data_IF_129344578950
#
_entry.id   IF_129344578950
#
_cell.length_a   1.000
_cell.length_b   1.000
_cell.length_c   1.000
_cell.angle_alpha   90.00
_cell.angle_beta   90.00
_cell.angle_gamma   90.00
#
_symmetry.space_group_name_H-M   'P 1'
#
loop_
_entity.id
_entity.type
_entity.pdbx_description
1 polymer ?
#
# COMPACT_ATOMS: atom_id res chain seq x y z
N UNK A 1 -7.00 11.00 -2.24
CA UNK A 1 -6.31 10.20 -1.51
C UNK A 1 -4.72 10.58 -2.87
N UNK A 2 -4.04 11.36 -2.40
CA UNK A 2 -2.74 11.74 -3.81
C UNK A 2 -1.92 10.25 -3.84
N UNK A 3 -1.44 9.64 -5.15
CA UNK A 3 -0.78 9.20 -5.54
C UNK A 3 0.42 9.53 -5.05
N UNK A 4 1.91 8.16 -4.96
CA UNK A 4 2.80 8.86 -3.90
C UNK A 4 3.64 9.16 -5.48
N UNK A 5 4.33 10.28 -4.30
CA UNK A 5 5.31 11.31 -5.09
C UNK A 5 6.43 10.39 -5.32
N UNK A 6 6.67 9.53 -6.23
CA UNK A 6 8.50 9.41 -6.70
C UNK A 6 8.58 9.25 -7.94
N UNK A 7 7.81 10.26 -8.84
CA UNK A 7 8.78 10.09 -10.39
C UNK A 7 9.07 11.25 -10.90
N UNK A 8 10.65 11.78 -10.32
CA UNK A 8 11.36 13.11 -10.61
C UNK A 8 12.58 12.46 -10.49
N UNK A 9 13.34 11.56 -11.40
CA UNK A 9 15.06 10.99 -11.49
C UNK A 9 15.22 11.15 -12.94
N UNK A 10 16.39 12.13 -13.70
CA UNK A 10 16.58 12.22 -14.17
C UNK A 10 16.54 11.62 -16.09
N UNK A 11 16.35 13.54 -16.58
CA UNK A 11 17.06 13.87 -17.84
C UNK A 11 15.91 13.56 -19.49
N UNK A 12 14.48 13.64 -19.14
CA UNK A 12 13.49 14.21 -19.80
C UNK A 12 12.39 13.61 -19.29
N UNK A 13 11.99 15.35 -17.91
CA UNK A 13 11.16 15.04 -17.19
C UNK A 13 9.83 15.46 -17.70
N UNK A 14 9.01 14.92 -18.09
CA UNK A 14 7.52 15.48 -18.68
C UNK A 14 7.20 17.39 -18.50
N UNK A 15 7.96 17.87 -17.27
CA UNK A 15 7.71 19.10 -16.68
C UNK A 15 8.47 19.46 -17.74
N UNK A 16 9.98 19.44 -17.78
CA UNK A 16 10.72 20.04 -18.90
C UNK A 16 10.51 19.94 -20.51
N UNK A 17 9.73 18.82 -20.87
CA UNK A 17 9.24 18.96 -22.63
C UNK A 17 8.00 20.02 -22.38
N UNK A 18 7.13 19.61 -21.36
CA UNK A 18 5.72 20.51 -21.17
C UNK A 18 6.56 22.47 -20.85
N UNK A 19 7.67 22.29 -20.40
CA UNK A 19 8.25 23.60 -20.14
C UNK A 19 8.71 24.15 -21.55
N UNK A 20 9.40 23.56 -22.34
CA UNK A 20 9.84 23.30 -23.62
C UNK A 20 8.57 24.13 -24.55
N UNK A 21 8.33 25.09 -25.40
CA UNK A 21 7.43 25.01 -26.39
C UNK A 21 7.14 24.10 -27.19
N UNK A 22 8.16 22.59 -27.00
CA UNK A 22 8.12 21.86 -28.64
C UNK A 22 6.93 20.91 -28.25
N UNK A 23 5.71 20.96 -28.52
CA UNK A 23 4.30 20.44 -28.31
C UNK A 23 4.22 19.00 -29.10
N UNK A 24 4.90 18.92 -30.46
CA UNK A 24 5.11 17.41 -30.92
C UNK A 24 6.07 16.40 -29.92
N UNK A 25 7.19 16.58 -29.23
CA UNK A 25 7.94 16.10 -28.81
C UNK A 25 7.10 14.97 -27.56
N UNK A 26 6.38 15.95 -26.70
CA UNK A 26 5.82 15.56 -25.58
C UNK A 26 4.63 15.15 -25.90
N UNK A 27 3.35 14.50 -27.49
CA UNK A 27 3.05 14.23 -27.70
C UNK A 27 3.35 12.68 -28.23
N UNK A 28 4.35 12.88 -28.98
CA UNK A 28 5.20 11.52 -29.18
C UNK A 28 5.88 10.86 -28.05
N UNK A 29 5.76 11.95 -26.40
CA UNK A 29 6.50 11.27 -25.41
C UNK A 29 4.73 10.47 -24.29
N UNK A 30 3.93 11.41 -24.83
CA UNK A 30 2.84 10.39 -24.15
C UNK A 30 2.57 9.42 -24.60
N UNK A 31 2.51 9.18 -26.09
CA UNK A 31 2.19 8.30 -26.79
C UNK A 31 3.23 7.04 -27.00
N UNK A 32 4.45 7.08 -26.70
CA UNK A 32 5.38 6.12 -25.99
C UNK A 32 4.70 5.73 -24.47
N UNK A 33 4.21 6.23 -23.83
CA UNK A 33 3.79 6.04 -22.15
C UNK A 33 2.40 4.85 -22.52
N UNK A 34 1.66 5.46 -23.50
CA UNK A 34 0.54 4.63 -24.05
C UNK A 34 0.84 3.23 -24.47
N UNK A 35 1.60 3.31 -25.00
CA UNK A 35 2.03 1.98 -26.18
C UNK A 35 3.51 1.02 -24.98
N UNK A 36 3.88 1.79 -23.83
CA UNK A 36 4.21 0.89 -23.09
C UNK A 36 3.06 0.14 -21.89
N UNK A 37 1.56 0.68 -21.97
CA UNK A 37 1.06 0.21 -21.17
C UNK A 37 0.53 0.97 -19.80
N UNK A 38 1.29 2.29 -20.16
CA UNK A 38 0.97 3.06 -18.80
C UNK A 38 -0.14 4.33 -18.45
N UNK A 39 -1.40 3.85 -18.95
CA UNK A 39 -2.64 4.73 -19.26
C UNK A 39 -3.21 5.45 -18.20
N UNK A 40 -2.37 5.09 -16.81
CA UNK A 40 -3.31 5.70 -15.68
C UNK A 40 -2.28 7.49 -15.64
N UNK A 41 -0.98 7.07 -15.97
CA UNK A 41 -0.16 8.43 -15.65
C UNK A 41 -0.61 9.40 -16.96
N UNK A 42 -0.66 9.21 -18.25
CA UNK A 42 -1.11 9.73 -19.23
C UNK A 42 -2.30 10.18 -18.82
N UNK A 43 -3.73 9.84 -18.36
CA UNK A 43 -5.19 10.20 -17.86
C UNK A 43 -4.63 11.45 -16.68
N UNK A 44 -3.88 11.42 -15.54
CA UNK A 44 -3.72 12.54 -15.54
C UNK A 44 -3.12 14.06 -16.47
N UNK A 45 -2.43 13.46 -16.66
CA UNK A 45 -2.14 14.85 -17.54
C UNK A 45 -3.26 15.06 -18.51
N UNK A 46 -3.92 14.34 -19.17
CA UNK A 46 -5.14 14.37 -20.03
C UNK A 46 -6.51 15.32 -19.34
N UNK A 47 -6.66 14.74 -18.31
CA UNK A 47 -7.68 15.61 -17.19
C UNK A 47 -7.14 16.84 -16.28
N UNK A 48 -5.82 17.54 -16.75
CA UNK A 48 -5.58 18.52 -16.48
C UNK A 48 -6.04 19.61 -17.37
N UNK A 49 -6.96 20.43 -16.70
CA UNK A 49 -7.28 21.97 -17.78
C UNK A 49 -6.30 22.78 -18.33
N UNK A 50 -5.07 22.54 -18.41
CA UNK A 50 -4.01 23.55 -18.54
C UNK A 50 -3.46 22.28 -20.08
N UNK A 51 -3.87 21.41 -20.40
CA UNK A 51 -3.42 19.98 -21.06
C UNK A 51 -4.58 19.27 -21.53
N UNK A 52 -4.67 20.24 -22.95
CA UNK A 52 -5.99 19.62 -23.79
C UNK A 52 -5.24 19.49 -25.37
N UNK A 53 -5.47 17.70 -25.81
CA UNK A 53 -4.82 17.54 -27.06
C UNK A 53 -5.73 18.70 -28.27
N UNK A 54 -6.59 18.88 -27.81
CA UNK A 54 -7.84 19.11 -28.90
C UNK A 54 -6.85 20.95 -29.38
N UNK A 55 -6.39 21.67 -27.77
CA UNK A 55 -6.31 22.76 -28.73
C UNK A 55 -4.46 22.58 -29.06
N UNK A 56 -3.43 21.23 -28.91
CA UNK A 56 -2.46 21.64 -29.45
C UNK A 56 -2.39 21.19 -30.99
N UNK A 57 -2.01 22.31 -31.53
CA UNK A 57 -1.23 22.37 -32.90
C UNK A 57 -0.01 21.98 -33.10
N UNK A 58 0.09 20.50 -33.87
CA UNK A 58 1.20 20.00 -34.27
C UNK A 58 1.06 19.14 -35.69
N UNK A 59 1.75 19.19 -36.04
CA UNK A 59 1.77 18.55 -37.82
C UNK A 59 0.81 17.22 -37.56
N UNK A 60 0.29 16.96 -38.83
CA UNK A 60 -0.69 15.77 -39.43
C UNK A 60 -0.11 14.77 -39.19
N UNK A 61 1.23 14.72 -39.58
CA UNK A 61 1.99 13.22 -39.53
C UNK A 61 2.55 12.77 -38.25
N UNK A 62 2.61 13.94 -37.28
CA UNK A 62 2.70 13.31 -35.90
C UNK A 62 1.30 12.93 -35.41
N UNK A 63 0.38 13.86 -35.67
CA UNK A 63 -1.29 13.20 -34.89
C UNK A 63 -1.24 11.72 -35.42
N UNK A 64 -1.03 11.77 -37.21
CA UNK A 64 -1.21 9.81 -37.40
C UNK A 64 -0.25 9.03 -36.66
N UNK A 65 0.95 9.19 -36.45
CA UNK A 65 2.23 8.35 -35.48
C UNK A 65 1.33 8.47 -33.91
N UNK A 66 0.79 9.22 -33.66
CA UNK A 66 -0.03 9.19 -31.93
C UNK A 66 -1.18 8.87 -31.70
N UNK A 67 -1.75 7.68 -33.07
CA UNK A 67 -3.22 7.59 -32.87
C UNK A 67 -4.00 7.34 -31.68
N UNK A 68 -3.11 6.35 -30.73
CA UNK A 68 -3.57 5.49 -29.26
C UNK A 68 -3.60 7.02 -28.69
N UNK A 69 -2.56 7.47 -28.46
CA UNK A 69 -2.71 8.74 -27.84
C UNK A 69 -4.07 9.53 -27.26
N UNK A 70 -4.65 9.94 -29.06
CA UNK A 70 -5.43 10.50 -29.00
C UNK A 70 -6.76 9.78 -28.80
N UNK A 71 -6.98 8.51 -29.46
CA UNK A 71 -8.50 7.65 -28.68
C UNK A 71 -8.02 7.59 -26.74
N UNK A 72 -6.95 7.47 -26.68
CA UNK A 72 -7.10 7.81 -24.94
C UNK A 72 -7.84 8.86 -24.54
N UNK A 73 -7.20 10.36 -25.36
CA UNK A 73 -7.93 11.62 -24.90
C UNK A 73 -9.27 11.92 -25.18
N UNK A 74 -10.35 11.40 -26.53
CA UNK A 74 -11.39 11.19 -26.51
C UNK A 74 -12.03 10.39 -25.29
N UNK A 75 -11.29 9.06 -24.90
CA UNK A 75 -11.73 8.93 -24.00
C UNK A 75 -12.10 9.32 -23.03
N UNK A 76 -10.97 9.99 -22.18
CA UNK A 76 -10.67 10.78 -21.05
C UNK A 76 -12.15 11.90 -21.11
N UNK A 77 -12.46 12.89 -22.18
CA UNK A 77 -12.96 13.42 -22.17
C UNK A 77 -14.55 13.24 -22.40
N UNK A 78 -14.97 11.91 -22.71
CA UNK A 78 -15.82 11.42 -22.73
C UNK A 78 -16.42 10.99 -21.47
N UNK A 79 -15.56 10.01 -20.57
CA UNK A 79 -16.09 9.01 -19.88
C UNK A 79 -15.69 9.90 -18.67
N UNK A 80 -14.72 10.63 -18.96
CA UNK A 80 -13.58 11.58 -17.22
C UNK A 80 -14.38 12.63 -17.20
N UNK A 81 -14.14 13.73 -18.42
CA UNK A 81 -14.19 15.13 -18.24
C UNK A 81 -15.38 15.36 -18.02
N UNK A 82 -16.53 14.96 -19.13
CA UNK A 82 -18.08 15.01 -19.44
C UNK A 82 -18.59 14.56 -18.15
N UNK A 83 -18.69 13.49 -18.02
CA UNK A 83 -19.57 13.20 -16.72
C UNK A 83 -19.19 13.50 -15.24
N UNK A 84 -17.64 14.46 -15.14
CA UNK A 84 -17.55 14.99 -13.84
C UNK A 84 -16.62 13.99 -12.97
N UNK A 85 -16.05 12.71 -13.37
CA UNK A 85 -15.78 11.28 -12.89
C UNK A 85 -13.89 11.79 -12.98
N UNK A 86 -13.42 11.91 -11.70
CA UNK A 86 -12.35 12.69 -11.47
C UNK A 86 -11.45 10.97 -10.51
N UNK A 87 -12.28 10.68 -9.48
CA UNK A 87 -11.63 9.87 -8.93
C UNK A 87 -11.41 8.30 -9.23
N UNK A 88 -10.11 7.55 -9.22
CA UNK A 88 -9.84 6.53 -10.19
C UNK A 88 -11.41 5.49 -10.22
N UNK A 89 -11.25 5.20 -8.77
CA UNK A 89 -12.82 4.56 -8.94
C UNK A 89 -14.51 4.62 -9.65
N UNK A 90 -13.92 5.95 -10.25
CA UNK A 90 -15.60 5.86 -10.93
C UNK A 90 -15.21 5.93 -12.36
N UNK A 91 -13.72 6.09 -13.07
CA UNK A 91 -13.12 5.25 -14.37
C UNK A 91 -12.41 4.34 -14.62
N UNK A 92 -12.36 3.48 -13.41
CA UNK A 92 -11.59 2.38 -13.67
C UNK A 92 -12.11 1.00 -14.41
N UNK A 93 -13.29 1.31 -14.32
CA UNK A 93 -14.01 0.19 -14.58
C UNK A 93 -13.88 0.32 -16.32
N UNK A 94 -14.66 1.62 -16.65
CA UNK A 94 -14.48 2.04 -18.36
C UNK A 94 -12.94 1.90 -18.96
N UNK A 95 -11.63 2.71 -18.30
CA UNK A 95 -10.38 2.54 -18.64
C UNK A 95 -10.38 0.92 -18.84
N UNK A 96 -10.87 0.00 -17.96
CA UNK A 96 -10.80 -0.85 -17.97
C UNK A 96 -10.87 -2.03 -19.74
N UNK A 97 -12.38 -1.72 -19.54
CA UNK A 97 -12.96 -2.17 -20.78
C UNK A 97 -12.33 -1.42 -21.88
N UNK A 98 -11.55 -0.07 -21.74
CA UNK A 98 -10.80 0.43 -23.14
C UNK A 98 -9.77 -0.33 -23.26
N UNK A 99 -8.98 -0.21 -22.38
CA UNK A 99 -7.67 -1.29 -22.39
C UNK A 99 -7.99 -2.64 -22.77
N UNK A 100 -8.62 -3.35 -22.53
CA UNK A 100 -8.31 -4.83 -22.59
C UNK A 100 -9.76 -5.22 -23.56
N UNK A 101 -10.88 -4.50 -23.73
CA UNK A 101 -12.05 -5.29 -24.24
C UNK A 101 -13.04 -6.19 -23.45
N UNK A 102 -13.65 -6.36 -23.64
CA UNK A 102 -14.87 -7.28 -23.21
C UNK A 102 -14.41 -8.42 -22.50
N UNK A 103 -13.18 -8.59 -21.85
CA UNK A 103 -12.30 -9.85 -20.56
C UNK A 103 -13.18 -9.60 -19.85
N UNK A 104 -13.53 -10.73 -18.90
CA UNK A 104 -13.80 -10.93 -17.41
C UNK A 104 -12.73 -10.12 -16.53
N UNK A 105 -13.02 -9.04 -15.62
CA UNK A 105 -11.60 -9.29 -14.92
C UNK A 105 -10.89 -10.08 -14.22
N UNK A 106 -11.77 -10.89 -13.24
CA UNK A 106 -11.13 -11.85 -12.69
C UNK A 106 -10.93 -12.95 -13.89
N UNK A 107 -11.00 -13.24 -14.90
CA UNK A 107 -10.62 -14.08 -15.83
C UNK A 107 -9.03 -13.53 -16.20
N UNK A 108 -7.69 -14.14 -15.00
CA UNK A 108 -6.57 -12.99 -15.60
C UNK A 108 -6.07 -14.14 -16.77
N UNK A 109 -6.39 -15.29 -16.99
CA UNK A 109 -5.78 -16.26 -18.24
C UNK A 109 -6.39 -15.19 -19.22
N UNK A 110 -7.57 -14.62 -19.60
CA UNK A 110 -7.91 -14.11 -20.74
C UNK A 110 -6.89 -13.18 -21.53
N UNK A 111 -6.37 -13.79 -23.37
CA UNK A 111 -5.99 -13.42 -24.08
C UNK A 111 -6.12 -11.74 -24.05
N UNK A 112 -4.95 -10.77 -23.58
CA UNK A 112 -4.47 -9.64 -23.67
C UNK A 112 -4.03 -9.21 -24.96
N UNK A 113 -4.41 -7.70 -25.70
CA UNK A 113 -4.26 -7.50 -27.14
C UNK A 113 -2.77 -6.48 -26.84
N UNK A 114 -3.31 -5.77 -25.56
CA UNK A 114 -1.97 -4.76 -25.30
C UNK A 114 -0.87 -5.42 -24.78
N UNK A 115 0.29 -4.92 -25.08
CA UNK A 115 1.90 -4.77 -25.31
C UNK A 115 2.72 -3.95 -24.05
N UNK A 116 3.72 -4.02 -23.74
CA UNK A 116 4.52 -3.11 -23.08
C UNK A 116 4.48 -3.76 -21.66
N UNK A 117 5.64 -2.85 -20.90
CA UNK A 117 5.99 -3.79 -19.44
C UNK A 117 4.86 -3.23 -18.52
N UNK A 118 4.27 -2.18 -18.77
CA UNK A 118 2.80 -1.72 -17.65
C UNK A 118 1.88 -2.40 -18.37
N UNK A 119 1.62 -3.73 -19.33
CA UNK A 119 0.74 -4.02 -19.93
C UNK A 119 -0.47 -4.37 -19.06
N UNK A 120 0.04 -4.92 -17.36
CA UNK A 120 -1.11 -5.53 -16.64
C UNK A 120 -1.06 -4.32 -15.30
N UNK A 121 -0.67 -2.91 -15.83
CA UNK A 121 -1.03 -1.78 -14.61
C UNK A 121 -2.77 -1.96 -14.11
N UNK A 122 -3.32 -1.33 -15.71
CA UNK A 122 -4.13 -1.36 -15.17
C UNK A 122 -5.51 -2.44 -14.58
N UNK A 123 -5.21 -3.75 -15.28
CA UNK A 123 -5.84 -4.71 -14.68
C UNK A 123 -5.39 -4.44 -12.85
N UNK A 124 -3.92 -4.55 -12.59
CA UNK A 124 -4.20 -4.41 -11.01
C UNK A 124 -4.41 -3.37 -10.37
N UNK A 125 -4.49 -2.54 -10.98
CA UNK A 125 -5.17 -1.32 -10.19
C UNK A 125 -6.65 -1.11 -10.29
N UNK A 126 -7.62 -2.26 -11.30
CA UNK A 126 -8.54 -2.42 -11.10
C UNK A 126 -9.36 -3.50 -10.10
N UNK A 127 -8.48 -4.38 -9.91
CA UNK A 127 -8.49 -5.28 -8.84
C UNK A 127 -8.34 -4.80 -7.94
N UNK A 128 -7.62 -3.89 -7.47
CA UNK A 128 -7.76 -2.91 -6.06
C UNK A 128 -8.63 -2.34 -5.52
N UNK A 129 -9.03 -1.61 -6.51
CA UNK A 129 -10.33 -0.34 -6.62
C UNK A 129 -11.86 -1.74 -6.30
N UNK A 130 -11.65 -2.67 -6.77
CA UNK A 130 -12.39 -3.74 -6.65
C UNK A 130 -12.26 -4.72 -5.54
N UNK A 131 -11.25 -4.50 -4.61
CA UNK A 131 -11.52 -5.11 -3.11
C UNK A 131 -10.60 -6.82 -3.70
N UNK A 132 -10.80 -7.31 -5.19
CA UNK A 132 -10.16 -8.54 -5.85
C UNK A 132 -8.53 -8.55 -5.46
N UNK A 133 -8.59 -9.14 -4.03
CA UNK A 133 -7.23 -8.76 -3.77
C UNK A 133 -6.72 -10.38 -3.92
N UNK A 134 -7.11 -11.82 -3.81
CA UNK A 134 -7.25 -13.11 -4.69
C UNK A 134 -6.56 -13.14 -5.83
N UNK A 135 -7.36 -12.50 -6.68
CA UNK A 135 -6.87 -12.06 -8.36
C UNK A 135 -6.17 -11.32 -8.29
N UNK A 136 -5.77 -10.13 -7.53
CA UNK A 136 -4.70 -9.41 -7.50
C UNK A 136 -3.06 -10.30 -7.34
N UNK A 137 -3.42 -10.86 -6.50
CA UNK A 137 -1.99 -11.95 -6.16
C UNK A 137 -1.47 -13.01 -7.13
N UNK A 138 -2.89 -13.30 -7.55
CA UNK A 138 -3.07 -14.16 -8.67
C UNK A 138 -2.34 -13.75 -9.84
N UNK A 139 -2.59 -12.35 -9.93
CA UNK A 139 -2.16 -11.73 -11.17
C UNK A 139 -0.49 -11.23 -11.25
N UNK A 140 -0.35 -11.00 -9.94
CA UNK A 140 1.23 -10.92 -9.65
C UNK A 140 1.96 -11.96 -9.93
N UNK A 141 1.63 -12.91 -9.25
CA UNK A 141 2.31 -14.53 -9.43
C UNK A 141 2.11 -15.17 -10.59
N UNK A 142 1.21 -15.05 -11.60
CA UNK A 142 1.45 -15.57 -12.68
C UNK A 142 1.50 -14.68 -13.94
N UNK A 143 1.34 -13.84 -13.92
CA UNK A 143 1.78 -12.73 -15.05
C UNK A 143 2.64 -11.47 -14.61
N UNK A 144 2.80 -11.24 -13.97
CA UNK A 144 3.41 -9.80 -13.44
C UNK A 144 5.08 -9.82 -13.27
N UNK A 145 5.28 -10.83 -12.57
CA UNK A 145 6.52 -11.26 -11.88
C UNK A 145 7.11 -12.28 -12.79
N UNK A 146 6.54 -13.21 -13.62
CA UNK A 146 7.22 -13.80 -14.60
C UNK A 146 8.01 -12.74 -15.59
N UNK A 147 6.36 -11.51 -16.39
CA UNK A 147 7.24 -10.79 -17.48
C UNK A 147 8.56 -9.91 -16.76
N UNK A 148 8.16 -9.29 -15.31
CA UNK A 148 9.44 -9.19 -14.39
C UNK A 148 10.86 -9.10 -14.64
N UNK A 149 10.78 -11.00 -14.22
CA UNK A 149 11.90 -12.05 -14.31
C UNK A 149 12.26 -12.30 -15.74
N UNK A 150 11.50 -11.99 -16.73
CA UNK A 150 11.91 -12.34 -18.13
C UNK A 150 12.70 -11.11 -18.36
N UNK A 151 12.05 -9.96 -18.18
CA UNK A 151 12.56 -8.63 -18.70
C UNK A 151 14.10 -8.34 -17.67
N UNK A 152 14.44 -8.29 -16.70
CA UNK A 152 15.62 -8.51 -15.89
C UNK A 152 16.36 -9.66 -16.68
N UNK A 153 16.03 -11.01 -16.67
CA UNK A 153 16.66 -12.10 -17.40
C UNK A 153 17.75 -11.21 -18.51
N UNK A 154 16.70 -10.50 -19.78
CA UNK A 154 16.84 -10.06 -20.63
C UNK A 154 18.23 -8.98 -20.50
N UNK A 155 17.82 -8.30 -19.75
CA UNK A 155 18.94 -7.09 -19.57
C UNK A 155 20.35 -8.24 -19.04
N UNK A 156 20.28 -8.90 -18.25
CA UNK A 156 21.61 -9.66 -17.95
C UNK A 156 22.05 -10.06 -18.89
N UNK A 157 21.74 -10.61 -19.82
CA UNK A 157 22.27 -11.56 -21.08
C UNK A 157 22.82 -10.77 -22.27
N UNK A 158 21.70 -9.63 -22.32
CA UNK A 158 22.30 -8.55 -23.51
C UNK A 158 22.95 -7.50 -23.32
N UNK A 159 22.90 -7.16 -21.54
CA UNK A 159 23.59 -5.75 -21.26
C UNK A 159 22.58 -4.69 -21.65
N UNK A 160 21.41 -4.74 -22.15
CA UNK A 160 20.50 -3.73 -22.73
C UNK A 160 19.37 -3.22 -21.71
N UNK A 161 19.55 -2.53 -21.36
CA UNK A 161 18.40 -2.28 -20.49
C UNK A 161 17.37 -1.15 -20.72
N UNK A 162 15.88 -1.33 -21.04
CA UNK A 162 14.73 -0.98 -21.88
C UNK A 162 14.81 0.31 -20.60
N UNK A 163 14.52 1.63 -21.90
CA UNK A 163 14.62 3.14 -20.93
C UNK A 163 13.09 3.30 -19.88
N UNK A 164 12.31 2.40 -19.96
CA UNK A 164 11.29 2.71 -18.59
C UNK A 164 11.15 1.40 -17.69
N UNK A 165 12.01 0.59 -17.70
CA UNK A 165 12.05 -0.60 -17.33
C UNK A 165 12.09 -0.25 -15.44
N UNK A 166 13.08 0.83 -15.11
CA UNK A 166 13.17 1.09 -14.49
C UNK A 166 12.09 1.57 -13.52
N UNK A 167 11.60 2.18 -13.95
CA UNK A 167 9.96 3.14 -13.61
C UNK A 167 9.11 1.92 -13.54
N UNK A 168 9.02 0.98 -14.16
CA UNK A 168 8.29 -0.45 -14.31
C UNK A 168 8.17 -0.94 -13.77
N UNK A 169 9.69 -1.29 -12.90
CA UNK A 169 9.97 -2.34 -11.83
C UNK A 169 9.00 -1.70 -10.83
N UNK A 170 9.90 -0.27 -10.29
CA UNK A 170 9.35 0.15 -8.90
C UNK A 170 7.96 0.86 -9.08
N UNK A 171 7.34 0.61 -9.68
CA UNK A 171 5.67 1.31 -9.70
C UNK A 171 4.93 -0.33 -9.29
N UNK A 172 5.47 -1.37 -9.98
CA UNK A 172 5.25 -2.69 -10.15
C UNK A 172 5.46 -3.28 -8.21
N UNK A 173 6.32 -3.03 -8.11
CA UNK A 173 6.97 -3.30 -6.20
C UNK A 173 5.94 -2.17 -5.20
N UNK A 174 6.08 -1.35 -5.86
CA UNK A 174 4.79 -0.35 -4.69
C UNK A 174 3.61 -1.63 -5.01
N UNK A 175 2.97 -1.33 -5.63
CA UNK A 175 1.63 -2.21 -5.58
C UNK A 175 1.86 -3.48 -5.32
N UNK A 176 2.67 -4.64 -5.42
CA UNK A 176 2.83 -5.90 -4.99
C UNK A 176 3.32 -5.28 -3.30
N UNK A 177 3.61 -4.76 -2.96
CA UNK A 177 4.06 -4.10 -1.74
C UNK A 177 2.49 -3.53 -0.91
N UNK A 178 1.63 -3.58 -1.35
CA UNK A 178 0.27 -3.36 -0.86
C UNK A 178 0.10 -3.68 -0.73
N UNK A 179 -0.10 -5.29 -1.17
CA UNK A 179 -0.95 -6.35 -1.36
C UNK A 179 -0.04 -7.22 0.24
N UNK A 180 1.10 -7.39 -0.04
CA UNK A 180 2.27 -7.98 1.13
C UNK A 180 1.94 -7.20 2.35
N UNK A 181 1.80 -5.88 2.72
CA UNK A 181 1.59 -5.15 3.82
C UNK A 181 0.25 -5.35 4.68
N UNK A 182 -0.50 -5.93 3.14
CA UNK A 182 -2.40 -6.31 3.92
C UNK A 182 -2.03 -7.70 4.68
N UNK A 183 -1.12 -8.17 4.64
CA UNK A 183 -0.95 -9.94 5.84
C UNK A 183 -1.87 -10.81 4.93
N UNK A 184 -2.91 -10.65 3.53
CA UNK A 184 -3.51 -11.38 3.13
C UNK A 184 -2.89 -12.80 3.16
N UNK A 185 -3.48 -13.81 3.88
CA UNK A 185 -3.68 -15.31 3.25
C UNK A 185 -3.30 -15.73 2.14
N UNK A 186 -1.55 -16.69 1.75
CA UNK A 186 -1.20 -16.49 0.53
C UNK A 186 -2.39 -17.88 -0.06
N UNK A 187 -2.89 -18.22 0.42
CA UNK A 187 -4.10 -19.19 0.03
C UNK A 187 -5.25 -18.74 -0.83
N UNK A 188 -5.48 -17.41 -0.57
CA UNK A 188 -6.69 -16.55 -1.77
C UNK A 188 -6.52 -16.25 -2.73
N UNK A 189 -4.67 -16.59 -3.09
CA UNK A 189 -3.97 -16.26 -4.72
C UNK A 189 -4.91 -17.81 -5.23
N UNK A 190 -5.29 -18.76 -4.72
CA UNK A 190 -5.24 -19.65 -5.02
C UNK A 190 -4.52 -20.58 -6.65
N UNK A 191 -3.11 -20.09 -6.34
CA UNK A 191 -2.25 -20.37 -7.04
C UNK A 191 -0.88 -20.64 -6.30
N UNK A 192 -0.25 -21.62 -6.59
CA UNK A 192 1.38 -22.04 -6.00
C UNK A 192 2.31 -21.35 -6.60
N UNK A 193 2.05 -20.40 -7.74
CA UNK A 193 3.32 -19.93 -8.15
C UNK A 193 3.31 -18.10 -7.23
N UNK A 194 2.49 -17.81 -6.70
CA UNK A 194 2.59 -16.41 -6.44
C UNK A 194 3.86 -16.46 -5.67
N UNK A 195 3.85 -17.39 -4.45
CA UNK A 195 4.76 -16.93 -3.61
C UNK A 195 6.49 -17.79 -3.98
N UNK A 196 6.18 -18.16 -5.18
CA UNK A 196 7.42 -19.06 -6.17
C UNK A 196 8.09 -17.86 -6.68
N UNK A 197 7.29 -17.35 -7.89
CA UNK A 197 7.45 -16.57 -8.51
C UNK A 197 7.99 -15.32 -7.91
N UNK A 198 7.15 -15.01 -7.06
CA UNK A 198 7.99 -13.34 -5.95
C UNK A 198 9.53 -13.79 -5.76
N UNK A 199 9.51 -14.91 -4.85
CA UNK A 199 10.69 -15.17 -4.56
C UNK A 199 12.08 -15.32 -5.81
N UNK A 200 11.99 -15.39 -6.90
CA UNK A 200 12.53 -15.44 -8.03
C UNK A 200 12.81 -14.22 -8.43
N UNK A 201 11.56 -12.88 -8.63
CA UNK A 201 12.15 -11.67 -9.23
C UNK A 201 12.75 -11.30 -7.98
N UNK A 202 12.22 -11.39 -6.47
CA UNK A 202 13.25 -10.79 -5.62
C UNK A 202 14.63 -11.27 -5.76
N UNK A 203 15.23 -12.44 -6.07
CA UNK A 203 16.71 -12.54 -6.42
C UNK A 203 17.44 -11.46 -7.30
N UNK A 204 16.40 -11.12 -8.57
CA UNK A 204 16.81 -10.40 -9.48
C UNK A 204 16.71 -8.90 -8.77
N UNK A 205 15.48 -8.87 -7.96
CA UNK A 205 15.25 -7.48 -7.39
C UNK A 205 16.61 -6.84 -6.37
N UNK A 206 17.09 -7.61 -5.61
CA UNK A 206 18.04 -7.78 -4.47
C UNK A 206 19.15 -7.17 -5.18
N UNK A 207 19.66 -8.24 -6.52
CA UNK A 207 21.10 -7.81 -7.05
C UNK A 207 21.20 -6.57 -7.72
N UNK A 208 19.41 -6.31 -8.46
CA UNK A 208 19.98 -4.86 -9.39
C UNK A 208 20.64 -3.63 -8.70
N UNK A 209 21.15 -2.88 -8.76
CA UNK A 209 21.99 -1.37 -8.54
C UNK A 209 20.55 -0.53 -8.24
N UNK A 210 20.21 -0.61 -9.54
CA UNK A 210 18.85 0.75 -9.98
C UNK A 210 18.04 0.77 -8.81
N UNK A 211 17.63 -0.45 -8.20
CA UNK A 211 16.75 -0.56 -7.36
C UNK A 211 17.27 0.02 -6.08
N UNK A 212 16.77 0.86 -5.23
CA UNK A 212 16.93 1.33 -4.36
C UNK A 212 16.92 0.72 -2.76
N UNK A 213 17.36 0.66 -1.84
CA UNK A 213 17.22 -0.48 -0.58
C UNK A 213 15.92 -0.05 0.02
N UNK A 214 15.47 0.87 -0.02
CA UNK A 214 14.11 1.03 0.61
C UNK A 214 13.20 -0.09 -0.36
N UNK A 215 13.10 -0.42 -1.38
CA UNK A 215 12.32 -1.40 -1.84
C UNK A 215 13.13 -2.52 -2.03
N UNK A 216 13.82 -2.70 -1.49
CA UNK A 216 14.25 -4.19 -1.38
C UNK A 216 14.24 -4.73 -0.06
N UNK A 217 14.21 -3.76 1.23
CA UNK A 217 14.08 -4.35 2.41
C UNK A 217 12.51 -4.03 2.48
N UNK A 218 11.37 -3.41 1.46
CA UNK A 218 10.28 -3.60 1.65
C UNK A 218 9.87 -5.13 1.52
N UNK A 219 10.46 -5.51 -0.11
CA UNK A 219 9.95 -6.76 -0.16
C UNK A 219 10.70 -7.95 0.53
N UNK A 220 11.77 -7.98 1.04
CA UNK A 220 12.22 -8.48 1.65
C UNK A 220 11.24 -9.04 3.41
N UNK A 221 10.93 -7.90 3.53
CA UNK A 221 10.23 -7.84 4.77
C UNK A 221 8.67 -8.52 4.82
N UNK A 222 8.18 -8.42 3.22
CA UNK A 222 6.60 -8.76 2.66
C UNK A 222 6.81 -10.31 2.75
N UNK A 223 8.15 -10.84 2.13
CA UNK A 223 8.39 -12.18 1.83
C UNK A 223 8.43 -12.74 3.40
N UNK A 224 9.61 -12.39 3.90
CA UNK A 224 10.12 -12.67 5.50
C UNK A 224 8.45 -12.95 6.06
N UNK A 225 7.50 -12.07 6.18
CA UNK A 225 5.95 -11.79 6.62
C UNK A 225 5.57 -12.59 6.28
N UNK A 226 5.28 -13.43 4.86
CA UNK A 226 4.75 -13.80 4.03
C UNK A 226 5.03 -15.37 4.68
N UNK A 227 6.21 -15.98 4.53
CA UNK A 227 7.07 -17.55 4.94
C UNK A 227 6.62 -17.28 6.51
N UNK A 228 6.63 -16.86 7.18
CA UNK A 228 6.18 -17.21 8.72
C UNK A 228 4.46 -16.78 8.79
N UNK A 229 3.75 -16.39 7.98
CA UNK A 229 2.95 -16.43 8.19
C UNK A 229 1.87 -17.75 7.51
N UNK A 230 2.38 -18.24 6.34
CA UNK A 230 2.22 -19.58 6.35
C UNK A 230 2.68 -20.79 7.13
N UNK A 231 3.33 -20.64 7.62
CA UNK A 231 4.04 -21.17 8.93
C UNK A 231 5.39 -22.22 8.00
N UNK A 232 5.94 -21.79 7.00
CA UNK A 232 6.49 -22.09 6.30
C UNK A 232 8.18 -21.97 7.20
N UNK A 233 8.37 -22.12 8.54
CA UNK A 233 9.44 -21.78 9.26
C UNK A 233 10.90 -22.25 8.47
N UNK A 234 10.57 -23.16 7.97
CA UNK A 234 11.97 -23.58 7.48
C UNK A 234 12.64 -22.68 6.04
N UNK A 235 11.67 -22.20 5.14
CA UNK A 235 11.84 -21.21 4.35
C UNK A 235 11.92 -19.67 4.75
N UNK A 236 11.25 -19.66 6.19
CA UNK A 236 11.57 -18.29 6.92
C UNK A 236 13.01 -18.08 7.46
N UNK A 237 13.48 -18.88 7.64
CA UNK A 237 15.25 -19.25 8.10
C UNK A 237 16.21 -18.93 7.37
N UNK A 238 16.01 -19.92 5.84
CA UNK A 238 16.82 -19.90 5.11
C UNK A 238 16.83 -18.45 4.24
N UNK A 239 15.48 -17.73 4.32
CA UNK A 239 15.15 -16.50 3.41
C UNK A 239 16.30 -15.58 4.47
N UNK A 240 16.31 -15.39 5.75
CA UNK A 240 16.42 -14.50 6.95
C UNK A 240 18.14 -15.03 6.80
N UNK A 241 18.51 -15.73 6.66
CA UNK A 241 20.07 -16.56 6.98
C UNK A 241 20.49 -15.69 5.55
N UNK A 242 19.94 -16.27 4.49
CA UNK A 242 20.83 -14.90 3.30
C UNK A 242 20.44 -13.79 3.29
N UNK A 243 19.49 -12.86 3.64
CA UNK A 243 19.05 -11.73 3.50
C UNK A 243 18.64 -10.73 4.78
N UNK A 244 19.85 -11.69 5.74
CA UNK A 244 18.95 -10.27 7.25
C UNK A 244 19.61 -8.84 6.89
N UNK A 245 20.42 -8.09 6.13
CA UNK A 245 20.67 -7.40 5.95
C UNK A 245 19.89 -6.24 5.51
N UNK A 246 18.44 -6.38 4.76
CA UNK A 246 17.23 -5.95 4.45
C UNK A 246 16.17 -6.89 5.11
N UNK A 247 16.27 -7.35 6.35
CA UNK A 247 15.51 -7.77 7.12
C UNK A 247 15.82 -7.24 8.62
N UNK A 248 15.67 -5.55 8.81
CA UNK A 248 16.10 -5.02 9.28
C UNK A 248 15.69 -5.53 11.21
N UNK A 249 16.01 -5.79 12.06
CA UNK A 249 15.03 -6.73 13.26
C UNK A 249 13.85 -5.42 14.08
N UNK A 250 15.05 -4.34 13.92
CA UNK A 250 14.39 -2.88 14.94
C UNK A 250 13.15 -2.04 14.06
N UNK A 251 13.05 -2.76 12.71
CA UNK A 251 11.38 -2.59 11.97
C UNK A 251 10.37 -3.32 12.91
N UNK A 252 9.97 -2.33 12.82
CA UNK A 252 8.44 -3.01 13.84
C UNK A 252 7.65 -3.84 12.91
N UNK A 253 7.37 -4.06 11.69
CA UNK A 253 6.52 -4.74 10.57
C UNK A 253 7.35 -6.51 10.85
N UNK A 254 8.29 -6.34 11.19
CA UNK A 254 9.15 -7.78 11.43
C UNK A 254 9.16 -8.43 12.90
N UNK A 255 8.74 -7.67 13.59
CA UNK A 255 8.67 -7.70 15.28
C UNK A 255 8.01 -9.59 15.94
N UNK A 256 6.67 -9.18 14.96
CA UNK A 256 5.92 -10.76 15.96
C UNK A 256 6.29 -11.83 14.93
N UNK A 257 6.73 -11.82 13.74
CA UNK A 257 7.23 -12.49 12.53
C UNK A 257 8.25 -12.96 13.25
N UNK A 258 9.88 -12.38 14.11
CA UNK A 258 10.56 -13.21 14.43
C UNK A 258 10.67 -13.48 15.71
N UNK A 259 9.43 -13.08 16.40
CA UNK A 259 9.19 -13.72 18.14
C UNK A 259 8.46 -14.87 17.30
N UNK A 260 7.75 -15.16 16.32
CA UNK A 260 7.08 -16.58 15.72
C UNK A 260 8.27 -17.59 15.57
N UNK A 261 9.33 -17.02 14.71
CA UNK A 261 10.63 -17.55 14.62
C UNK A 261 11.45 -18.47 15.21
N UNK A 262 11.47 -17.53 16.39
CA UNK A 262 12.70 -17.55 17.76
C UNK A 262 11.84 -18.96 18.04
N UNK A 263 10.29 -19.09 18.24
CA UNK A 263 9.34 -20.09 18.92
C UNK A 263 10.03 -21.18 18.12
N UNK A 264 10.04 -21.15 17.18
CA UNK A 264 9.89 -22.28 15.82
C UNK A 264 11.77 -22.69 15.83
N UNK A 265 12.20 -22.39 16.20
CA UNK A 265 14.20 -22.82 16.08
C UNK A 265 13.77 -24.37 16.60
N UNK A 266 14.13 -25.02 15.53
CA UNK A 266 14.13 -26.62 16.32
C UNK A 266 15.58 -27.15 15.52
N UNK A 267 16.65 -26.47 15.47
CA UNK A 267 18.17 -27.17 14.85
C UNK A 267 18.78 -25.83 15.54
N UNK A 268 20.15 -26.48 15.39
CA UNK A 268 21.34 -25.70 15.43
C UNK A 268 21.41 -24.86 14.45
N UNK A 269 21.32 -25.27 13.35
CA UNK A 269 21.63 -24.35 12.21
C UNK A 269 20.56 -23.12 12.30
N UNK A 270 19.05 -23.02 12.07
CA UNK A 270 18.52 -22.28 13.23
C UNK A 270 18.83 -21.03 14.13
N UNK A 271 19.28 -21.77 15.37
CA UNK A 271 19.83 -21.14 16.38
C UNK A 271 20.90 -20.01 15.86
N UNK A 272 21.76 -20.37 14.45
CA UNK A 272 23.10 -19.92 14.23
C UNK A 272 22.93 -18.91 13.08
N UNK A 273 21.35 -18.94 12.50
CA UNK A 273 20.92 -18.06 11.30
C UNK A 273 20.26 -16.63 12.41
N UNK A 274 20.26 -17.07 14.03
CA UNK A 274 19.64 -15.93 14.73
C UNK A 274 20.45 -15.26 15.52
N UNK A 275 21.19 -14.46 15.06
CA UNK A 275 21.89 -13.33 15.77
C UNK A 275 21.87 -13.13 17.43
N UNK A 276 22.79 -12.94 18.09
CA UNK A 276 22.53 -12.78 19.39
C UNK A 276 21.85 -10.78 19.45
N UNK A 277 22.28 -10.12 18.24
CA UNK A 277 21.54 -9.13 18.21
C UNK A 277 20.12 -9.17 18.18
N UNK A 278 19.64 -10.37 17.15
CA UNK A 278 17.78 -10.56 17.12
C UNK A 278 17.41 -10.80 18.64
N UNK A 279 18.08 -11.92 18.81
CA UNK A 279 17.63 -11.82 20.36
C UNK A 279 17.34 -10.58 21.69
N UNK A 280 18.28 -10.25 21.39
CA UNK A 280 18.64 -9.01 22.32
C UNK A 280 17.33 -8.27 21.91
N UNK A 281 17.85 -8.03 20.85
CA UNK A 281 16.30 -6.99 20.30
C UNK A 281 15.05 -7.13 21.14
N UNK A 282 14.64 -8.64 20.58
CA UNK A 282 13.36 -9.14 20.66
C UNK A 282 13.44 -8.89 22.06
N UNK A 283 13.90 -9.47 23.16
CA UNK A 283 14.29 -9.51 24.32
C UNK A 283 14.18 -7.93 25.48
N UNK A 284 14.29 -7.32 24.65
CA UNK A 284 14.19 -5.25 25.17
C UNK A 284 13.18 -4.96 24.35
N UNK A 285 12.06 -5.23 23.05
CA UNK A 285 11.11 -4.77 23.24
C UNK A 285 10.12 -5.29 23.80
N UNK A 286 10.44 -6.83 24.09
CA UNK A 286 9.23 -7.10 25.28
C UNK A 286 9.63 -6.46 26.49
N UNK A 287 10.35 -6.19 26.91
CA UNK A 287 10.16 -5.22 28.16
C UNK A 287 9.41 -3.72 28.22
N UNK A 288 10.13 -3.31 26.94
CA UNK A 288 9.56 -1.81 26.15
C UNK A 288 7.56 -2.40 26.74
N UNK A 289 7.50 -3.13 25.51
CA UNK A 289 5.86 -3.46 25.54
C UNK A 289 5.29 -3.77 27.29
N UNK A 290 5.93 -4.32 28.05
CA UNK A 290 5.30 -4.73 29.42
C UNK A 290 5.48 -3.19 29.89
N UNK A 291 6.43 -1.99 29.86
CA UNK A 291 6.19 -0.52 30.31
C UNK A 291 5.29 0.02 30.08
N UNK A 292 4.94 -0.30 28.78
CA UNK A 292 3.85 0.35 28.00
C UNK A 292 2.15 0.09 28.64
N UNK A 293 2.78 -1.36 29.09
CA UNK A 293 1.53 -1.86 29.31
C UNK A 293 1.20 -1.63 30.43
N UNK A 294 1.70 -1.56 31.73
CA UNK A 294 2.22 -0.64 33.01
C UNK A 294 1.40 0.61 32.51
N UNK A 295 2.38 1.56 32.21
CA UNK A 295 2.07 2.80 31.73
C UNK A 295 0.17 2.91 31.35
N UNK A 296 -0.03 1.89 30.45
CA UNK A 296 -1.22 2.32 30.12
C UNK A 296 -2.45 1.86 31.32
N UNK A 297 -2.38 0.52 32.02
CA UNK A 297 -3.06 0.87 33.24
C UNK A 297 -2.92 1.44 34.64
N UNK A 298 -1.65 2.28 34.26
CA UNK A 298 -1.67 3.28 35.19
C UNK A 298 -2.40 4.88 35.37
N UNK A 299 -2.39 5.13 33.76
CA UNK A 299 -3.08 5.83 32.96
C UNK A 299 -4.57 5.94 33.30
N UNK A 300 -5.04 4.49 32.62
CA UNK A 300 -6.29 3.97 32.81
C UNK A 300 -6.75 4.15 33.87
N UNK A 301 -6.14 3.90 35.03
CA UNK A 301 -6.47 3.84 36.64
C UNK A 301 -6.84 5.24 36.84
N UNK A 302 -5.66 5.77 36.85
CA UNK A 302 -5.81 7.83 36.96
C UNK A 302 -7.36 8.16 36.21
N UNK A 303 -7.53 8.24 35.21
CA UNK A 303 -8.65 8.75 34.33
C UNK A 303 -9.85 7.97 34.58
N UNK A 304 -9.79 6.87 35.12
CA UNK A 304 -11.10 6.43 35.69
C UNK A 304 -11.44 6.74 37.09
N UNK A 305 -10.30 7.23 37.63
CA UNK A 305 -10.90 8.23 39.35
C UNK A 305 -11.29 9.55 38.99
N UNK A 306 -10.56 10.26 37.91
CA UNK A 306 -11.06 11.38 37.40
C UNK A 306 -12.27 11.54 37.09
N UNK A 307 -12.89 10.41 35.58
CA UNK A 307 -14.41 10.76 35.51
C UNK A 307 -15.19 9.55 36.41
N UNK A 308 -15.02 9.05 37.32
CA UNK A 308 -15.72 8.96 38.71
C UNK A 308 -15.67 10.15 39.73
N UNK A 309 -14.67 10.70 39.59
CA UNK A 309 -14.69 11.73 40.59
C UNK A 309 -15.98 12.96 40.28
N UNK A 310 -15.69 12.78 38.88
CA UNK A 310 -16.93 13.84 38.14
C UNK A 310 -18.16 13.35 38.00
N UNK A 311 -18.36 12.67 38.02
CA UNK A 311 -19.67 11.35 38.17
C UNK A 311 -20.30 11.41 39.43
N UNK A 312 -19.79 11.48 40.88
CA UNK A 312 -19.76 11.19 42.11
C UNK A 312 -20.21 12.64 42.77
N UNK A 313 -20.12 13.88 41.61
CA UNK A 313 -20.19 15.14 41.96
C UNK A 313 -21.64 15.10 42.54
N UNK A 314 -22.22 15.95 43.15
CA UNK A 314 -23.82 15.58 43.27
C UNK A 314 -24.63 16.44 42.36
N UNK A 315 -24.02 17.81 41.80
CA UNK A 315 -25.29 18.14 40.68
C UNK A 315 -24.90 17.55 39.36
N UNK A 316 -23.57 16.93 39.40
CA UNK A 316 -23.08 16.07 37.96
C UNK A 316 -24.00 14.86 37.61
N UNK A 317 -24.01 14.13 38.96
CA UNK A 317 -24.84 12.83 39.56
C UNK A 317 -26.51 12.78 39.14
N UNK A 318 -26.82 14.31 39.59
CA UNK A 318 -28.00 14.37 39.46
C UNK A 318 -28.60 14.65 37.71
N UNK A 319 -27.39 15.42 37.02
CA UNK A 319 -27.51 15.72 36.01
C UNK A 319 -27.85 14.51 34.83
N UNK A 320 -26.62 13.94 35.06
CA UNK A 320 -26.55 12.52 34.58
C UNK A 320 -27.44 11.59 34.34
N UNK A 321 -28.16 11.18 35.70
CA UNK A 321 -29.58 10.91 36.01
C UNK A 321 -30.50 11.14 34.95
N UNK A 322 -30.66 12.92 34.96
CA UNK A 322 -31.98 13.56 34.28
C UNK A 322 -31.64 13.20 32.69
N UNK A 323 -30.53 13.49 32.13
CA UNK A 323 -30.01 13.81 30.78
C UNK A 323 -29.51 12.11 30.18
N UNK A 324 -29.47 11.32 31.01
CA UNK A 324 -28.95 9.93 30.60
C UNK A 324 -27.03 10.04 30.30
N UNK A 325 -26.25 9.09 30.41
CA UNK A 325 -24.98 8.94 29.91
C UNK A 325 -24.81 8.63 28.73
N UNK A 326 -24.14 9.35 27.77
CA UNK A 326 -23.76 9.54 26.26
C UNK A 326 -25.38 9.77 25.32
N UNK A 327 -26.23 11.06 25.90
CA UNK A 327 -27.20 10.95 25.43
C UNK A 327 -26.95 11.99 24.07
N UNK A 328 -26.81 12.16 23.35
CA UNK A 328 -26.75 13.47 21.72
C UNK A 328 -27.45 14.57 22.60
N UNK A 329 -26.78 15.69 22.83
CA UNK A 329 -26.75 17.40 23.72
C UNK A 329 -27.20 17.73 22.52
N UNK A 330 -27.18 17.74 21.20
CA UNK A 330 -27.25 18.32 20.32
C UNK A 330 -28.75 19.20 20.40
N UNK A 331 -29.02 20.16 20.18
CA UNK A 331 -30.64 20.97 20.08
C UNK A 331 -30.99 20.95 21.23
N UNK A 332 -30.43 20.36 22.63
CA UNK A 332 -30.90 20.75 24.04
C UNK A 332 -30.77 22.06 24.72
N UNK A 333 -31.44 22.99 24.58
CA UNK A 333 -31.38 24.50 25.57
C UNK A 333 -31.30 24.13 27.41
N UNK A 334 -30.35 24.66 27.81
CA UNK A 334 -30.28 24.47 29.40
C UNK A 334 -29.16 23.59 29.93
N UNK A 335 -28.36 22.94 28.54
CA UNK A 335 -27.37 22.11 29.46
C UNK A 335 -26.07 22.87 30.62
N UNK A 336 -26.17 22.02 31.56
CA UNK A 336 -25.34 22.49 32.97
C UNK A 336 -24.17 21.96 32.33
N UNK A 337 -23.34 23.25 32.91
CA UNK A 337 -21.83 23.76 32.42
C UNK A 337 -20.89 22.21 33.07
N UNK A 338 -20.11 21.95 32.11
CA UNK A 338 -19.26 20.63 32.73
C UNK A 338 -20.31 19.24 31.82
N UNK A 339 -21.31 18.66 31.83
CA UNK A 339 -22.08 18.39 31.25
C UNK A 339 -21.83 17.99 30.01
N UNK A 340 -20.96 19.30 28.96
CA UNK A 340 -21.08 19.09 27.33
C UNK A 340 -19.92 18.42 27.43
N UNK A 341 -18.96 19.08 28.50
CA UNK A 341 -17.40 18.77 28.11
C UNK A 341 -17.50 16.91 28.93
N UNK A 342 -18.29 17.26 29.47
CA UNK A 342 -18.25 15.56 30.00
C UNK A 342 -18.69 14.05 28.93
N UNK A 343 -19.60 14.76 28.41
CA UNK A 343 -20.01 13.59 27.43
C UNK A 343 -19.11 14.00 26.07
N UNK A 344 -18.30 15.16 25.56
CA UNK A 344 -17.80 15.17 24.10
C UNK A 344 -16.26 14.07 24.86
N UNK A 345 -15.69 14.44 26.52
CA UNK A 345 -14.26 13.61 26.38
C UNK A 345 -14.96 12.29 26.60
N UNK A 346 -15.58 11.83 27.52
CA UNK A 346 -16.06 10.46 27.99
C UNK A 346 -16.86 9.94 27.18
N UNK A 347 -17.42 10.18 26.29
CA UNK A 347 -18.32 8.98 25.14
C UNK A 347 -18.29 9.30 24.08
N UNK A 348 -18.18 10.40 23.45
CA UNK A 348 -17.91 10.90 21.79
C UNK A 348 -16.54 10.46 21.62
N UNK A 349 -15.46 11.08 22.20
CA UNK A 349 -13.97 10.29 22.06
C UNK A 349 -13.99 9.23 22.95
N UNK A 350 -14.81 7.98 22.92
CA UNK A 350 -14.53 6.84 23.74
C UNK A 350 -13.82 6.59 24.93
N UNK A 351 -13.02 7.84 25.08
CA UNK A 351 -12.21 7.27 26.88
C UNK A 351 -12.79 6.17 27.39
N UNK A 352 -14.10 6.44 28.02
CA UNK A 352 -14.54 5.76 29.00
C UNK A 352 -14.86 4.31 28.70
N UNK A 353 -14.80 3.89 27.04
CA UNK A 353 -14.49 2.40 26.61
C UNK A 353 -12.90 2.17 26.48
N UNK A 354 -12.23 3.01 26.15
CA UNK A 354 -10.87 2.25 26.12
C UNK A 354 -10.01 2.59 27.79
N UNK A 355 -10.51 2.88 28.03
CA UNK A 355 -9.91 2.88 29.88
C UNK A 355 -10.46 1.62 30.36
N UNK A 356 -11.81 0.95 30.16
CA UNK A 356 -12.32 -0.10 30.81
C UNK A 356 -12.18 -1.37 29.75
N UNK A 357 -11.62 -1.15 28.37
CA UNK A 357 -10.84 -2.35 27.80
C UNK A 357 -10.00 -3.04 28.35
N UNK A 358 -9.77 -4.45 27.76
CA UNK A 358 -9.13 -4.97 28.46
C UNK A 358 -7.55 -4.94 26.90
N UNK A 359 -6.64 -4.35 27.23
CA UNK A 359 -5.83 -4.07 26.12
C UNK A 359 -4.14 -4.78 26.07
N UNK A 360 -4.38 -6.00 27.39
CA UNK A 360 -3.30 -6.72 27.35
C UNK A 360 -2.90 -7.62 25.75
N UNK A 361 -3.90 -7.78 25.30
CA UNK A 361 -3.65 -9.01 24.05
C UNK A 361 -3.79 -8.17 23.00
N UNK A 362 -3.94 -6.66 22.84
CA UNK A 362 -3.36 -5.88 21.73
C UNK A 362 -2.33 -6.34 21.16
N UNK A 363 -2.21 -5.85 20.17
CA UNK A 363 -0.88 -5.44 19.39
C UNK A 363 0.00 -4.12 19.86
N UNK A 364 0.89 -3.78 19.47
CA UNK A 364 1.61 -2.73 20.23
C UNK A 364 1.35 -1.52 19.81
N UNK A 365 0.90 -1.87 18.00
CA UNK A 365 0.41 -0.27 17.69
C UNK A 365 -0.68 0.46 18.15
N UNK A 366 -1.85 -0.70 18.72
CA UNK A 366 -3.06 -0.46 19.35
C UNK A 366 -3.00 0.24 20.09
N UNK A 367 -1.98 -0.05 21.20
CA UNK A 367 -1.45 0.31 22.67
C UNK A 367 -0.76 1.69 22.45
N UNK A 368 0.22 2.01 21.25
CA UNK A 368 0.17 3.27 21.55
C UNK A 368 -0.89 4.38 20.70
N UNK A 369 -1.96 4.21 20.00
CA UNK A 369 -2.85 4.91 19.72
C UNK A 369 -3.73 4.84 20.86
N UNK A 370 -3.57 3.90 21.60
CA UNK A 370 -4.14 4.18 23.26
C UNK A 370 -3.54 4.88 23.94
N UNK A 371 -2.34 5.24 24.04
CA UNK A 371 -1.63 5.95 24.95
C UNK A 371 -1.90 7.71 24.27
N UNK A 372 -1.66 7.52 23.16
CA UNK A 372 -1.83 9.06 22.56
C UNK A 372 -3.15 9.84 22.75
N UNK A 373 -4.17 8.68 22.78
CA UNK A 373 -5.99 8.70 22.85
C UNK A 373 -6.12 9.53 24.37
N UNK A 374 -5.14 8.36 25.37
CA UNK A 374 -5.26 8.81 27.14
C UNK A 374 -4.46 10.53 27.24
#
# INVERSE_FOLDING_TARGET
MALPANITGSDNNVLSIAASNNKGLLIRFLNEQVEDGFYALVIDYLKDSNFDLKSMNVDDDVKSQCAKLYELGEFVDENIKAKGRYEIDEWIEPLFKFVYGDIEPSDIDAPINTTGIYRYSIWLIYLYQREKFGEAMRLIGERIAPLLINVSYQILEDDDRPKNFDKALLGYLDLINVVMDMGLPTSLANSDAYLSNLEVLYDYVVEDPHVGNDYKTQLSIGLFNTFIANKDYNKAFEFYGLNAEYIPIDNMAVYESFKELIRNVNSTQDTSVLSRNVLTAISKQELYNKRIDTLIGEVSAFVKKVYLYIENEPDMKKNLQILGAGAQLTGKTNIFEGLYEYNLVFYECGIKELVNSDVTGRPWEEKYEILEKL
#
